data_IF_287104765530
#
_entry.id   IF_287104765530
#
_cell.length_a   1.000
_cell.length_b   1.000
_cell.length_c   1.000
_cell.angle_alpha   90.00
_cell.angle_beta   90.00
_cell.angle_gamma   90.00
#
_symmetry.space_group_name_H-M   'P 1'
#
loop_
_entity.id
_entity.type
_entity.pdbx_description
1 polymer ?
#
# COMPACT_ATOMS: atom_id res chain seq x y z
N UNK A 1 28.36 6.83 0.14
CA UNK A 1 29.08 7.27 1.07
C UNK A 1 28.78 6.91 2.73
N UNK A 2 29.05 6.56 3.42
CA UNK A 2 28.76 6.84 5.02
C UNK A 2 28.64 8.03 5.36
N UNK A 3 27.13 8.03 6.23
CA UNK A 3 27.50 9.59 6.70
C UNK A 3 28.49 10.22 7.40
N UNK A 4 28.70 11.56 8.13
CA UNK A 4 29.63 11.73 7.95
C UNK A 4 29.54 11.50 9.87
N UNK A 5 28.52 10.63 10.33
CA UNK A 5 28.55 10.84 11.58
C UNK A 5 28.78 9.68 12.16
N UNK A 6 28.99 8.21 11.05
CA UNK A 6 28.82 7.15 11.20
C UNK A 6 30.39 6.69 11.13
N UNK A 7 30.46 6.10 12.36
CA UNK A 7 32.12 5.45 12.39
C UNK A 7 32.05 4.93 13.56
N UNK A 8 33.59 3.91 13.58
CA UNK A 8 33.83 3.39 14.83
C UNK A 8 34.23 3.91 15.72
N UNK A 9 33.93 3.79 16.88
CA UNK A 9 33.70 4.87 18.09
C UNK A 9 33.03 5.88 18.54
N UNK A 10 32.30 5.86 17.73
CA UNK A 10 31.03 6.88 17.62
C UNK A 10 29.71 5.86 18.43
N UNK A 11 29.16 6.51 19.46
CA UNK A 11 27.72 5.61 19.88
C UNK A 11 27.03 5.62 19.14
N UNK A 12 26.02 4.84 18.95
CA UNK A 12 25.29 4.58 17.43
C UNK A 12 24.37 5.33 17.61
N UNK A 13 23.64 5.90 19.17
CA UNK A 13 23.01 6.92 19.23
C UNK A 13 22.76 7.97 18.85
N UNK A 14 23.83 8.28 18.39
CA UNK A 14 24.60 10.09 18.20
C UNK A 14 24.39 9.69 16.56
N UNK A 15 24.16 8.60 15.54
CA UNK A 15 24.18 8.99 14.74
C UNK A 15 23.13 9.24 14.04
N UNK A 16 23.06 10.65 12.98
CA UNK A 16 22.38 10.68 11.92
C UNK A 16 21.20 9.44 11.32
N UNK A 17 20.08 9.90 11.97
CA UNK A 17 19.08 8.75 11.52
C UNK A 17 18.28 7.42 12.38
N UNK A 18 19.22 7.61 13.57
CA UNK A 18 18.95 6.56 14.84
C UNK A 18 18.71 7.75 16.24
N UNK A 19 17.22 7.21 16.25
CA UNK A 19 16.90 7.32 17.56
C UNK A 19 17.09 5.76 18.34
N UNK A 20 17.03 6.16 20.15
CA UNK A 20 17.13 5.46 21.02
C UNK A 20 16.19 6.19 22.27
N UNK A 21 15.71 4.86 22.77
CA UNK A 21 15.24 5.00 24.07
C UNK A 21 16.05 5.53 25.02
N UNK A 22 15.66 6.34 26.07
CA UNK A 22 15.65 7.02 27.16
C UNK A 22 16.45 6.09 28.23
N UNK A 23 17.78 6.88 29.34
CA UNK A 23 18.16 5.78 30.11
C UNK A 23 19.24 5.23 29.60
N UNK A 24 20.28 5.02 31.18
CA UNK A 24 21.24 4.59 31.68
C UNK A 24 21.89 3.98 30.14
N UNK A 25 21.07 2.57 29.77
CA UNK A 25 21.57 1.88 28.70
C UNK A 25 20.35 1.98 27.25
N UNK A 26 20.66 3.28 26.62
CA UNK A 26 19.97 3.41 25.68
C UNK A 26 19.88 2.48 24.08
N UNK A 27 18.70 2.02 23.85
CA UNK A 27 18.15 0.30 22.77
C UNK A 27 17.75 1.75 21.77
N UNK A 28 18.49 1.09 20.47
CA UNK A 28 17.99 1.71 18.86
C UNK A 28 16.61 1.35 18.35
N UNK A 29 15.58 1.94 18.87
CA UNK A 29 13.96 2.06 18.59
C UNK A 29 13.91 2.88 17.38
N UNK A 30 14.16 3.65 16.74
CA UNK A 30 14.33 4.12 15.09
C UNK A 30 15.46 4.32 14.30
N UNK A 31 15.20 3.58 13.09
CA UNK A 31 16.13 3.47 11.93
C UNK A 31 15.76 4.37 10.73
N UNK A 32 16.21 5.57 10.39
CA UNK A 32 15.23 6.47 9.44
C UNK A 32 16.66 7.09 8.81
N UNK A 33 16.36 6.45 7.63
CA UNK A 33 17.73 7.00 6.46
C UNK A 33 17.25 7.56 5.42
N UNK A 34 16.69 8.92 5.19
CA UNK A 34 15.96 9.27 3.62
C UNK A 34 17.27 10.31 3.05
N UNK A 35 17.34 9.41 1.95
CA UNK A 35 18.36 10.84 1.37
C UNK A 35 17.89 11.22 -0.31
N UNK A 36 18.82 12.39 -0.55
CA UNK A 36 18.30 13.21 -1.76
C UNK A 36 18.31 11.83 -3.12
N UNK A 37 17.51 11.78 -3.99
CA UNK A 37 17.91 10.94 -5.40
C UNK A 37 19.44 11.22 -5.86
N UNK A 38 20.14 9.88 -6.25
CA UNK A 38 21.58 10.30 -6.18
C UNK A 38 22.55 10.45 -5.27
N UNK A 39 22.34 10.45 -3.79
CA UNK A 39 22.90 10.41 -2.94
C UNK A 39 22.47 9.84 -1.95
N UNK A 40 21.69 8.60 -2.25
CA UNK A 40 21.04 7.46 -1.47
C UNK A 40 22.49 6.48 -1.02
N UNK A 41 21.89 5.41 0.01
CA UNK A 41 22.63 4.44 0.36
C UNK A 41 22.34 3.36 -0.74
N UNK A 42 23.87 2.37 -1.51
CA UNK A 42 23.46 1.16 -2.21
C UNK A 42 24.10 0.04 -1.73
N UNK A 43 23.08 -1.36 -1.89
CA UNK A 43 23.50 -2.24 -2.26
C UNK A 43 22.52 -3.27 -1.66
N UNK A 44 23.09 -4.24 -1.13
CA UNK A 44 22.31 -5.04 0.05
C UNK A 44 22.05 -4.32 1.34
N UNK A 45 21.02 -4.56 2.01
CA UNK A 45 20.86 -4.32 3.35
C UNK A 45 20.55 -5.65 4.07
N UNK A 46 20.80 -5.86 5.35
CA UNK A 46 20.83 -7.31 5.94
C UNK A 46 19.51 -6.82 6.77
N UNK A 47 18.20 -7.16 6.58
CA UNK A 47 17.05 -7.00 7.96
C UNK A 47 17.26 -8.31 9.07
N UNK A 48 17.97 -9.17 9.02
CA UNK A 48 17.87 -10.46 9.73
C UNK A 48 18.20 -10.15 11.04
N UNK A 49 18.73 -9.21 11.26
CA UNK A 49 19.79 -9.05 11.98
C UNK A 49 19.59 -7.32 12.62
N UNK A 50 18.29 -7.07 12.60
CA UNK A 50 17.89 -5.74 12.88
C UNK A 50 17.59 -5.34 14.73
N UNK A 51 17.56 -4.52 15.26
CA UNK A 51 17.44 -4.25 16.65
C UNK A 51 16.42 -4.97 17.37
N UNK A 52 16.17 -5.47 18.14
CA UNK A 52 15.31 -6.23 18.94
C UNK A 52 14.18 -5.35 19.16
N UNK A 53 14.35 -4.18 19.42
CA UNK A 53 13.68 -3.10 20.53
C UNK A 53 13.23 -2.04 19.11
N UNK A 54 13.45 -2.48 18.19
CA UNK A 54 13.05 -1.42 17.02
C UNK A 54 11.47 -1.43 16.85
N UNK A 55 10.87 -0.14 16.64
CA UNK A 55 9.71 0.25 16.32
C UNK A 55 9.48 0.38 14.91
N UNK A 56 10.31 1.42 14.86
CA UNK A 56 10.25 2.24 13.20
C UNK A 56 11.95 1.77 12.19
N UNK A 57 11.53 0.85 11.14
CA UNK A 57 12.72 1.39 9.98
C UNK A 57 11.87 2.03 8.55
N UNK A 58 12.27 3.05 8.65
CA UNK A 58 12.62 3.70 7.54
C UNK A 58 13.89 3.95 6.71
N UNK A 59 14.48 3.16 5.06
CA UNK A 59 15.06 3.52 4.15
C UNK A 59 14.76 4.36 2.71
N UNK A 60 13.81 4.83 2.93
CA UNK A 60 13.01 5.39 1.60
C UNK A 60 13.73 6.40 1.22
N UNK A 61 14.06 6.51 -0.51
CA UNK A 61 14.45 7.29 -1.44
C UNK A 61 16.15 6.95 -1.29
N UNK A 62 16.64 5.48 -1.01
CA UNK A 62 17.53 5.32 -1.16
C UNK A 62 18.06 4.42 -2.46
N UNK A 63 18.98 3.52 -3.35
CA UNK A 63 19.69 2.57 -3.73
C UNK A 63 19.65 1.42 -3.67
N UNK A 64 18.67 0.93 -2.52
CA UNK A 64 19.39 -0.64 -2.15
C UNK A 64 18.84 -0.91 -2.92
N UNK A 65 19.16 -2.71 -3.25
CA UNK A 65 19.17 -3.83 -3.57
C UNK A 65 19.07 -4.65 -3.37
N UNK A 66 18.81 -5.78 -4.08
CA UNK A 66 18.09 -7.33 -4.03
C UNK A 66 16.70 -7.72 -3.54
N UNK A 67 16.61 -8.78 -3.14
CA UNK A 67 15.46 -9.23 -2.20
C UNK A 67 15.57 -8.89 -0.55
N UNK A 68 14.53 -7.97 0.00
CA UNK A 68 14.62 -7.89 1.58
C UNK A 68 13.99 -8.77 1.94
N UNK A 69 15.05 -9.83 2.75
CA UNK A 69 14.22 -10.84 3.73
C UNK A 69 13.06 -10.34 4.82
N UNK A 70 11.90 -10.58 4.73
CA UNK A 70 11.33 -9.62 6.02
C UNK A 70 10.59 -10.29 6.58
N UNK A 71 11.33 -11.72 7.16
CA UNK A 71 10.78 -12.99 7.80
C UNK A 71 11.77 -12.77 9.31
N UNK A 72 12.73 -12.06 9.37
CA UNK A 72 12.94 -12.23 10.33
C UNK A 72 12.91 -10.66 11.46
N UNK A 73 12.37 -9.83 10.76
CA UNK A 73 11.76 -8.74 11.21
C UNK A 73 11.35 -8.83 12.78
N UNK A 74 11.77 -7.54 13.65
CA UNK A 74 11.43 -7.34 15.30
C UNK A 74 10.01 -7.51 15.43
N UNK A 75 9.73 -8.51 16.14
CA UNK A 75 8.35 -8.34 16.69
C UNK A 75 7.64 -6.85 17.39
N UNK A 76 8.55 -5.97 17.86
CA UNK A 76 8.19 -4.63 18.12
C UNK A 76 8.29 -3.40 17.28
N UNK A 77 8.63 -4.26 15.93
CA UNK A 77 7.91 -3.17 14.36
C UNK A 77 6.81 -3.02 14.49
N UNK A 78 6.35 -1.64 14.00
CA UNK A 78 5.15 -0.80 14.02
C UNK A 78 5.07 -0.53 12.65
N UNK A 79 6.54 0.26 12.11
CA UNK A 79 6.44 1.23 10.61
C UNK A 79 7.79 0.16 9.84
N UNK A 80 7.82 -0.04 9.33
CA UNK A 80 8.16 -0.57 7.74
C UNK A 80 8.18 -0.04 6.50
N UNK A 81 9.58 1.13 5.86
CA UNK A 81 8.97 1.94 5.38
C UNK A 81 10.24 1.65 4.11
N UNK A 82 10.52 1.09 3.01
CA UNK A 82 11.27 0.24 1.84
C UNK A 82 10.87 1.31 0.89
N UNK A 83 9.65 2.35 0.82
CA UNK A 83 9.32 2.92 -0.58
C UNK A 83 10.64 3.29 -1.34
N UNK A 84 10.28 3.08 -3.04
CA UNK A 84 11.25 4.06 -3.50
C UNK A 84 13.09 3.58 -3.60
N UNK A 85 13.34 2.06 -3.57
CA UNK A 85 14.56 1.67 -3.61
C UNK A 85 14.55 1.12 -4.76
N UNK A 86 15.52 0.08 -5.18
CA UNK A 86 16.05 -0.83 -6.25
C UNK A 86 16.11 -2.23 -5.94
N UNK A 87 15.39 -2.21 -4.70
CA UNK A 87 14.49 -4.16 -4.29
C UNK A 87 13.81 -4.88 -5.12
N UNK A 88 14.42 -6.27 -5.57
CA UNK A 88 13.91 -7.06 -6.43
C UNK A 88 13.85 -8.38 -6.29
N UNK A 89 13.10 -8.67 -6.56
CA UNK A 89 13.02 -10.52 -6.53
C UNK A 89 11.81 -11.01 -5.34
N UNK A 90 11.88 -11.91 -4.64
CA UNK A 90 10.51 -12.25 -3.99
C UNK A 90 10.49 -12.33 -2.60
N UNK A 91 9.22 -11.60 -2.57
CA UNK A 91 9.26 -11.01 -0.93
C UNK A 91 8.20 -12.49 0.00
N UNK A 92 8.23 -12.49 1.17
CA UNK A 92 7.55 -13.21 1.67
C UNK A 92 6.36 -12.48 3.08
N UNK A 93 5.29 -11.54 2.71
CA UNK A 93 4.46 -11.26 3.58
C UNK A 93 3.56 -12.20 4.65
N UNK A 94 3.92 -13.61 4.86
CA UNK A 94 3.38 -14.06 5.59
C UNK A 94 3.84 -14.21 7.13
N UNK A 95 5.19 -13.48 7.11
CA UNK A 95 5.55 -13.46 8.47
C UNK A 95 5.99 -12.41 8.74
N UNK A 96 5.05 -11.12 8.33
CA UNK A 96 5.50 -9.72 9.22
C UNK A 96 5.03 -9.98 10.82
N UNK A 97 5.90 -9.01 11.27
CA UNK A 97 5.43 -8.82 12.68
C UNK A 97 3.53 -8.26 13.28
N UNK A 98 3.38 -8.87 13.94
CA UNK A 98 1.63 -9.11 14.07
C UNK A 98 1.86 -7.19 14.72
N UNK A 99 2.36 -6.80 15.05
CA UNK A 99 2.11 -5.68 15.51
C UNK A 99 2.22 -4.72 14.77
N UNK A 100 2.63 -4.72 13.30
CA UNK A 100 2.85 -3.83 12.24
C UNK A 100 1.95 -3.23 12.02
N UNK A 101 1.62 -1.53 11.43
CA UNK A 101 0.65 -1.08 11.44
C UNK A 101 1.01 -0.28 10.34
N UNK A 102 2.30 -0.23 9.30
CA UNK A 102 2.79 0.52 8.51
C UNK A 102 3.62 0.16 7.49
N UNK A 103 3.12 -0.48 6.52
CA UNK A 103 4.31 -1.48 4.79
C UNK A 103 4.23 -0.56 4.27
N UNK A 104 5.34 0.35 3.78
CA UNK A 104 5.23 0.82 2.08
C UNK A 104 6.55 -0.26 1.91
N UNK A 105 6.39 -0.49 0.84
CA UNK A 105 7.19 -1.26 -0.40
C UNK A 105 7.10 -0.62 -2.18
N UNK A 106 6.49 0.32 -1.95
CA UNK A 106 6.33 1.04 -3.04
C UNK A 106 7.59 1.69 -4.20
N UNK A 107 7.36 1.38 -5.38
CA UNK A 107 8.31 1.46 -6.20
C UNK A 107 9.53 1.65 -6.68
N UNK A 108 9.80 0.20 -6.25
CA UNK A 108 10.70 -0.82 -6.04
C UNK A 108 10.64 -1.74 -7.59
N UNK A 109 10.08 -1.62 -8.59
CA UNK A 109 9.40 -1.67 -9.59
C UNK A 109 10.11 -3.43 -9.62
N UNK A 110 10.56 -4.07 -8.89
CA UNK A 110 11.31 -5.15 -8.83
C UNK A 110 10.94 -6.18 -8.11
N UNK A 111 10.14 -5.83 -7.03
CA UNK A 111 9.44 -6.87 -5.87
C UNK A 111 8.25 -7.64 -6.43
N UNK A 112 8.53 -9.09 -6.13
CA UNK A 112 7.39 -10.21 -6.54
C UNK A 112 7.12 -10.91 -5.65
N UNK A 113 6.17 -11.39 -5.66
CA UNK A 113 5.81 -12.35 -4.32
C UNK A 113 3.99 -12.47 -4.70
N UNK A 114 3.50 -12.79 -4.27
CA UNK A 114 1.70 -13.22 -3.86
C UNK A 114 1.49 -12.49 -2.71
N UNK A 115 0.37 -12.47 -2.30
CA UNK A 115 -0.74 -11.85 -1.44
C UNK A 115 -1.55 -12.68 -0.35
N UNK A 116 -1.09 -13.20 0.59
CA UNK A 116 -2.31 -14.32 1.27
C UNK A 116 -2.55 -13.14 2.43
N UNK A 117 -3.71 -12.47 2.20
CA UNK A 117 -4.35 -11.32 2.64
C UNK A 117 -4.72 -12.05 4.06
N UNK A 118 -5.06 -13.15 4.72
CA UNK A 118 -5.40 -13.87 6.12
C UNK A 118 -4.33 -14.20 7.24
N UNK A 119 -2.98 -13.45 6.53
CA UNK A 119 -1.38 -13.65 6.83
C UNK A 119 -1.00 -12.05 7.22
N UNK A 120 -1.85 -11.33 6.64
CA UNK A 120 -1.43 -9.95 7.01
C UNK A 120 -1.74 -9.61 8.52
N UNK A 121 -0.69 -8.41 9.10
CA UNK A 121 -0.71 -8.25 10.69
C UNK A 121 -2.27 -7.67 10.88
N UNK A 122 -2.93 -8.16 11.88
CA UNK A 122 -4.02 -7.65 11.94
C UNK A 122 -4.50 -6.05 12.92
N UNK A 123 -2.89 -5.57 13.50
CA UNK A 123 -2.83 -4.05 13.55
C UNK A 123 -2.50 -3.31 12.16
N UNK A 124 -2.39 -3.63 10.79
CA UNK A 124 -2.11 -3.31 9.92
C UNK A 124 -3.43 -2.45 9.60
N UNK A 125 -2.35 -0.74 9.50
CA UNK A 125 -4.08 0.38 8.92
C UNK A 125 -3.19 0.48 7.62
N UNK A 126 -1.86 0.50 7.12
CA UNK A 126 -1.80 0.95 5.83
C UNK A 126 -0.66 -0.16 5.39
N UNK A 127 -1.41 -0.36 3.92
CA UNK A 127 -0.29 -1.79 2.84
C UNK A 127 0.01 -0.91 2.10
N UNK A 128 0.80 -0.55 1.60
CA UNK A 128 0.99 0.14 0.08
C UNK A 128 2.53 -0.89 -0.90
N UNK A 129 2.13 -1.87 -1.87
CA UNK A 129 2.79 -2.02 -2.34
C UNK A 129 3.04 -1.76 -3.93
N UNK A 130 2.50 -0.91 -4.01
CA UNK A 130 2.46 -0.08 -5.89
C UNK A 130 3.63 -0.08 -6.52
N UNK A 131 3.30 -0.26 -7.68
CA UNK A 131 4.47 0.04 -8.96
C UNK A 131 5.84 -0.86 -8.85
N UNK A 132 5.15 -2.54 -8.60
CA UNK A 132 5.79 -3.65 -8.16
C UNK A 132 5.54 -4.88 -9.58
N UNK A 133 5.91 -5.71 -9.11
CA UNK A 133 5.98 -6.84 -10.04
C UNK A 133 5.43 -8.05 -8.99
N UNK A 134 4.24 -8.18 -8.34
CA UNK A 134 3.49 -8.48 -7.28
C UNK A 134 2.67 -9.21 -8.23
N UNK A 135 2.15 -10.60 -8.26
CA UNK A 135 1.19 -11.30 -8.71
C UNK A 135 0.55 -12.15 -8.17
N UNK A 136 -0.64 -12.92 -8.84
CA UNK A 136 -1.06 -13.62 -7.79
C UNK A 136 -2.98 -13.12 -7.75
N UNK A 137 -3.94 -13.61 -6.86
CA UNK A 137 -5.13 -13.02 -6.40
C UNK A 137 -4.81 -12.34 -5.02
N UNK A 138 -6.44 -11.68 -4.87
CA UNK A 138 -6.24 -11.10 -3.62
C UNK A 138 -7.39 -11.37 -2.69
N UNK A 139 -7.14 -11.85 -1.66
CA UNK A 139 -8.54 -12.14 -1.00
C UNK A 139 -9.48 -10.56 -0.23
N UNK A 140 -9.89 -10.27 -0.91
CA UNK A 140 -10.39 -8.96 -0.22
C UNK A 140 -11.03 -8.95 1.31
N UNK A 141 -11.90 -10.03 1.21
CA UNK A 141 -12.53 -10.74 2.60
C UNK A 141 -12.32 -10.83 3.97
N UNK A 142 -10.98 -10.66 3.56
CA UNK A 142 -9.64 -11.30 4.50
C UNK A 142 -8.58 -9.80 4.82
N UNK A 143 -9.02 -8.88 4.44
CA UNK A 143 -8.03 -7.95 4.82
C UNK A 143 -8.28 -7.75 6.42
N UNK A 144 -7.09 -7.09 7.25
CA UNK A 144 -7.43 -6.71 8.47
C UNK A 144 -8.35 -5.71 9.02
N UNK A 145 -8.97 -5.78 9.87
CA UNK A 145 -10.14 -4.80 10.71
C UNK A 145 -9.71 -3.69 11.10
N UNK A 146 -8.41 -3.80 11.04
CA UNK A 146 -7.87 -1.59 11.33
C UNK A 146 -7.32 -1.06 9.63
N UNK A 147 -7.60 -2.06 8.81
CA UNK A 147 -7.10 -1.37 7.58
C UNK A 147 -7.78 0.10 7.30
N UNK A 148 -7.06 0.62 7.07
CA UNK A 148 -7.28 2.34 6.39
C UNK A 148 -7.20 2.89 5.15
N UNK A 149 -5.96 2.38 4.47
CA UNK A 149 -5.20 2.14 3.60
C UNK A 149 -4.98 0.99 3.03
N UNK A 150 -5.29 0.53 1.47
CA UNK A 150 -4.31 -0.62 0.98
C UNK A 150 -4.41 -0.51 -0.54
N UNK A 151 -3.61 -0.46 -0.82
CA UNK A 151 -3.07 -0.09 -2.16
C UNK A 151 -1.99 -1.38 -2.67
N UNK A 152 -2.68 -1.80 -4.04
CA UNK A 152 -1.80 -2.37 -5.22
C UNK A 152 -1.39 -2.27 -6.00
N UNK A 153 -1.71 -0.98 -6.69
CA UNK A 153 -1.91 -0.54 -7.55
C UNK A 153 -0.27 -0.64 -8.89
N UNK A 154 -0.48 -0.86 -9.92
CA UNK A 154 0.59 -0.49 -11.07
C UNK A 154 1.56 -1.97 -10.51
N UNK A 155 0.75 -3.12 -10.62
CA UNK A 155 1.16 -4.54 -10.52
C UNK A 155 1.00 -5.74 -10.94
N UNK A 156 0.36 -6.76 -11.07
CA UNK A 156 0.44 -8.23 -11.95
C UNK A 156 -0.82 -8.76 -11.61
N UNK A 157 -1.45 -8.57 -10.43
CA UNK A 157 -2.56 -8.71 -9.55
C UNK A 157 -3.15 -9.31 -10.91
N UNK A 158 -4.55 -10.40 -10.58
CA UNK A 158 -5.55 -10.80 -11.43
C UNK A 158 -7.05 -11.58 -10.64
N UNK A 159 -7.99 -11.59 -11.67
CA UNK A 159 -8.71 -12.32 -11.02
C UNK A 159 -10.21 -11.33 -10.43
N UNK A 160 -10.87 -11.64 -9.59
CA UNK A 160 -12.27 -10.99 -8.97
C UNK A 160 -11.73 -9.99 -7.65
N UNK A 161 -12.12 -9.02 -7.72
CA UNK A 161 -11.98 -8.13 -6.47
C UNK A 161 -13.75 -8.16 -5.29
N UNK A 162 -13.83 -8.76 -5.07
CA UNK A 162 -15.43 -8.56 -4.25
C UNK A 162 -14.56 -7.65 -2.93
N UNK A 163 -15.24 -6.55 -3.23
CA UNK A 163 -15.17 -5.30 -2.27
C UNK A 163 -16.42 -5.47 -1.46
N UNK A 164 -17.57 -6.20 -1.32
CA UNK A 164 -18.58 -6.64 -0.55
C UNK A 164 -18.49 -6.32 1.00
N UNK A 165 -17.30 -6.97 1.60
CA UNK A 165 -16.69 -7.08 2.87
C UNK A 165 -15.17 -6.72 3.03
N UNK A 166 -15.35 -5.18 2.76
CA UNK A 166 -14.24 -4.59 2.96
C UNK A 166 -14.14 -3.85 4.60
N UNK A 167 -13.03 -3.70 5.17
CA UNK A 167 -13.31 -3.06 6.30
C UNK A 167 -14.06 -2.02 6.38
N UNK A 168 -14.48 -1.94 7.42
CA UNK A 168 -15.55 -0.87 7.97
C UNK A 168 -14.34 0.82 7.82
N UNK A 169 -13.44 0.46 8.55
CA UNK A 169 -12.06 1.54 9.03
C UNK A 169 -11.17 1.88 7.90
N UNK A 170 -11.82 1.42 6.47
CA UNK A 170 -11.19 1.55 5.04
C UNK A 170 -11.44 2.70 4.73
N UNK A 171 -10.55 3.62 4.36
CA UNK A 171 -10.03 5.29 3.87
C UNK A 171 -10.22 5.23 2.35
N UNK A 172 -8.92 4.56 2.08
CA UNK A 172 -8.53 4.23 0.56
C UNK A 172 -8.46 3.14 0.03
N UNK A 173 -8.50 2.77 -1.05
CA UNK A 173 -8.57 1.48 -2.12
C UNK A 173 -8.01 2.22 -2.90
N UNK A 174 -6.77 1.47 -3.72
CA UNK A 174 -6.31 1.98 -4.93
C UNK A 174 -5.92 0.24 -5.61
N UNK A 175 -6.36 0.15 -6.69
CA UNK A 175 -6.12 -1.40 -7.46
C UNK A 175 -5.74 -0.93 -8.56
N UNK A 176 -4.97 -0.01 -9.38
CA UNK A 176 -5.41 0.14 -10.31
C UNK A 176 -4.34 -0.22 -11.34
N UNK A 177 -4.17 0.09 -12.65
CA UNK A 177 -3.58 -0.75 -13.65
C UNK A 177 -2.74 -1.82 -13.06
N UNK A 178 -4.08 -2.70 -12.83
CA UNK A 178 -3.55 -4.54 -12.43
C UNK A 178 -4.42 -5.31 -13.59
N UNK A 179 -4.63 -6.49 -13.69
CA UNK A 179 -5.43 -7.63 -14.56
C UNK A 179 -6.21 -8.13 -13.54
N UNK A 180 -6.85 -7.13 -12.93
CA UNK A 180 -8.35 -8.05 -11.67
C UNK A 180 -9.32 -7.74 -13.12
N UNK A 181 -10.41 -8.63 -12.94
CA UNK A 181 -11.47 -9.21 -13.77
C UNK A 181 -12.74 -9.01 -13.20
N UNK A 182 -14.00 -9.93 -13.63
CA UNK A 182 -14.96 -9.86 -13.69
C UNK A 182 -15.75 -8.28 -13.05
N UNK A 183 -16.69 -8.71 -11.97
CA UNK A 183 -17.93 -7.54 -11.73
C UNK A 183 -17.44 -7.30 -10.38
N UNK A 184 -17.71 -5.91 -10.31
CA UNK A 184 -17.61 -4.95 -8.66
C UNK A 184 -19.04 -4.62 -8.47
N UNK A 185 -19.53 -5.14 -7.39
CA UNK A 185 -20.57 -4.33 -6.56
C UNK A 185 -19.99 -2.98 -5.60
N UNK A 186 -20.23 -2.08 -5.93
CA UNK A 186 -20.25 -0.63 -5.14
C UNK A 186 -21.00 -0.41 -4.04
N UNK A 187 -22.41 -1.15 -4.00
CA UNK A 187 -23.47 -0.67 -3.28
C UNK A 187 -23.05 -1.05 -1.76
N UNK A 188 -21.95 -1.85 -1.29
CA UNK A 188 -21.69 -2.36 0.02
C UNK A 188 -20.15 -1.59 0.11
N UNK A 189 -19.59 -0.42 -0.47
CA UNK A 189 -18.64 -0.05 0.04
C UNK A 189 -18.79 0.71 1.58
N UNK A 190 -17.45 0.36 2.39
CA UNK A 190 -17.36 0.99 3.34
C UNK A 190 -17.96 2.91 3.62
N UNK A 191 -18.88 3.06 4.46
CA UNK A 191 -18.82 4.80 4.69
C UNK A 191 -17.98 5.59 4.85
N UNK A 192 -16.90 5.57 5.57
CA UNK A 192 -15.36 5.88 5.75
C UNK A 192 -14.80 6.06 4.30
N UNK A 193 -14.99 5.08 3.22
CA UNK A 193 -14.39 5.83 2.09
C UNK A 193 -14.36 6.76 1.35
N UNK A 194 -13.26 7.07 1.36
CA UNK A 194 -12.71 8.63 0.69
C UNK A 194 -12.42 8.54 -0.44
N UNK A 195 -11.79 7.58 -0.52
CA UNK A 195 -10.81 7.46 -2.28
C UNK A 195 -10.92 5.56 -3.30
N UNK A 196 -11.46 5.64 -3.85
CA UNK A 196 -11.80 4.16 -4.51
C UNK A 196 -11.25 4.28 -5.93
N UNK A 197 -9.90 3.75 -6.82
CA UNK A 197 -9.10 3.87 -7.41
C UNK A 197 -9.01 2.37 -8.22
N UNK A 198 -9.64 2.61 -9.40
CA UNK A 198 -10.04 0.77 -10.05
C UNK A 198 -9.56 0.73 -11.96
N UNK A 199 -8.95 2.10 -11.73
CA UNK A 199 -8.90 2.48 -13.20
C UNK A 199 -7.70 0.83 -13.88
N UNK A 200 -7.77 1.16 -15.14
CA UNK A 200 -6.43 0.41 -16.01
C UNK A 200 -6.95 -1.22 -15.23
N UNK A 201 -7.79 -1.87 -15.83
CA UNK A 201 -8.22 -3.30 -15.45
C UNK A 201 -9.04 -3.50 -16.21
N UNK A 202 -9.30 -5.06 -15.98
CA UNK A 202 -10.47 -5.88 -17.03
C UNK A 202 -11.57 -6.17 -16.36
N UNK A 203 -11.85 -5.10 -15.36
CA UNK A 203 -13.40 -5.11 -14.82
C UNK A 203 -14.43 -5.10 -15.50
N UNK A 204 -15.37 -5.75 -15.39
CA UNK A 204 -16.82 -5.51 -16.79
C UNK A 204 -18.10 -5.69 -15.98
N UNK A 205 -19.17 -5.72 -16.58
CA UNK A 205 -20.35 -5.53 -15.77
C UNK A 205 -21.07 -4.27 -15.63
N UNK A 206 -22.15 -4.17 -14.96
CA UNK A 206 -22.64 -3.28 -14.64
C UNK A 206 -22.29 -2.80 -12.90
N UNK A 207 -22.13 -1.34 -12.99
CA UNK A 207 -22.21 -0.76 -11.56
C UNK A 207 -23.14 0.23 -11.29
N UNK A 208 -23.55 -0.18 -10.23
CA UNK A 208 -24.42 1.13 -9.37
C UNK A 208 -23.70 1.95 -8.79
N UNK A 209 -23.98 3.46 -9.13
CA UNK A 209 -23.03 4.32 -9.02
C UNK A 209 -24.02 5.37 -7.76
N UNK A 210 -25.50 4.99 -7.61
CA UNK A 210 -26.36 5.44 -6.88
C UNK A 210 -25.99 5.45 -5.19
N UNK A 211 -25.23 4.39 -4.99
CA UNK A 211 -25.15 3.79 -3.86
C UNK A 211 -23.73 4.22 -3.11
N UNK A 212 -22.85 4.79 -3.91
CA UNK A 212 -21.33 4.89 -2.99
C UNK A 212 -21.43 6.47 -1.98
N UNK A 213 -20.74 5.43 -1.18
CA UNK A 213 -20.35 6.40 0.13
C UNK A 213 -20.54 7.66 0.12
N UNK A 214 -21.05 8.81 1.29
CA UNK A 214 -21.10 9.77 0.94
C UNK A 214 -20.21 10.61 1.46
N UNK A 215 -18.90 10.03 1.76
CA UNK A 215 -17.76 10.80 1.91
C UNK A 215 -16.60 10.51 1.00
N UNK A 216 -17.26 9.75 -0.11
CA UNK A 216 -16.75 9.58 -1.04
C UNK A 216 -16.02 10.96 -1.91
N UNK A 217 -14.48 11.43 -2.21
CA UNK A 217 -14.28 12.30 -2.52
C UNK A 217 -13.52 12.34 -3.83
N UNK A 218 -12.55 10.87 -3.93
CA UNK A 218 -12.24 10.23 -5.41
C UNK A 218 -12.82 9.15 -5.84
N UNK A 219 -13.48 9.09 -7.30
CA UNK A 219 -13.41 8.19 -7.95
C UNK A 219 -13.01 7.45 -9.45
N UNK A 220 -12.47 6.63 -9.41
CA UNK A 220 -11.57 6.65 -10.72
C UNK A 220 -11.83 4.95 -11.39
N UNK A 221 -12.35 5.25 -11.81
CA UNK A 221 -13.14 3.52 -12.87
C UNK A 221 -12.67 3.84 -14.23
N UNK A 222 -11.85 4.59 -15.07
CA UNK A 222 -11.51 4.27 -16.47
C UNK A 222 -10.52 3.37 -16.76
N UNK A 223 -10.82 3.35 -18.16
CA UNK A 223 -9.96 2.01 -19.22
C UNK A 223 -10.28 0.72 -18.19
N UNK A 224 -11.57 0.40 -18.19
CA UNK A 224 -12.23 -0.83 -17.47
C UNK A 224 -13.49 -1.15 -18.68
N UNK A 225 -13.88 -2.21 -18.52
CA UNK A 225 -15.27 -2.71 -19.53
C UNK A 225 -16.28 -2.30 -18.91
N UNK A 226 -16.76 -1.69 -17.66
CA UNK A 226 -17.81 -1.31 -17.44
C UNK A 226 -18.84 -0.88 -17.43
N UNK A 227 -20.31 -1.31 -17.59
CA UNK A 227 -21.45 -0.81 -17.93
C UNK A 227 -22.47 -0.15 -16.82
N UNK A 228 -23.90 0.18 -17.18
CA UNK A 228 -24.67 0.54 -16.63
C UNK A 228 -25.12 1.96 -16.58
N UNK A 229 -26.17 2.72 -16.37
CA UNK A 229 -26.35 3.95 -16.27
C UNK A 229 -25.95 4.99 -15.67
N UNK A 230 -25.11 6.18 -15.96
CA UNK A 230 -24.91 7.27 -15.23
C UNK A 230 -25.75 8.19 -14.95
N UNK A 231 -26.03 8.44 -13.93
CA UNK A 231 -26.83 9.63 -13.56
C UNK A 231 -26.20 10.68 -12.62
N UNK A 232 -25.25 11.77 -13.09
CA UNK A 232 -24.49 12.62 -12.56
C UNK A 232 -25.37 13.17 -11.01
N UNK A 233 -26.48 13.39 -11.26
CA UNK A 233 -27.03 14.07 -10.52
C UNK A 233 -27.23 13.06 -9.07
N UNK A 234 -26.86 11.68 -9.06
CA UNK A 234 -27.11 10.80 -7.89
C UNK A 234 -25.42 10.50 -7.28
N UNK A 235 -24.63 11.08 -7.72
CA UNK A 235 -23.00 10.91 -7.62
C UNK A 235 -23.17 11.84 -5.76
N UNK A 236 -22.19 11.19 -5.00
CA UNK A 236 -21.92 12.05 -3.85
C UNK A 236 -21.50 14.14 -3.65
N UNK A 237 -22.09 13.93 -3.04
CA UNK A 237 -21.57 14.89 -3.05
C UNK A 237 -20.44 16.15 -2.73
N UNK A 238 -19.34 15.11 -1.97
CA UNK A 238 -17.88 15.40 -1.33
C UNK A 238 -17.47 14.72 -2.28
N UNK A 239 -17.63 14.50 -3.85
CA UNK A 239 -16.73 13.93 -4.93
C UNK A 239 -16.20 15.13 -5.48
N UNK A 240 -15.35 15.16 -5.60
CA UNK A 240 -14.15 16.18 -6.21
C UNK A 240 -13.65 15.92 -7.55
N UNK A 241 -13.47 14.59 -7.97
CA UNK A 241 -13.18 14.23 -9.07
C UNK A 241 -13.73 12.48 -9.32
N UNK A 242 -14.11 12.57 -10.70
CA UNK A 242 -14.73 11.18 -11.37
C UNK A 242 -14.26 11.06 -12.42
N UNK A 243 -13.46 9.95 -12.79
CA UNK A 243 -13.32 9.41 -14.43
C UNK A 243 -13.85 8.11 -14.38
N UNK A 244 -14.61 8.51 -15.33
CA UNK A 244 -15.41 7.15 -16.05
C UNK A 244 -14.97 6.56 -17.49
N UNK A 245 -14.19 7.65 -18.17
CA UNK A 245 -13.84 6.95 -19.50
C UNK A 245 -13.39 5.94 -20.04
N UNK A 246 -13.15 5.46 -21.14
CA UNK A 246 -12.87 4.53 -22.02
C UNK A 246 -13.59 2.99 -21.19
N UNK A 247 -14.74 2.99 -20.86
CA UNK A 247 -15.44 2.12 -20.54
C UNK A 247 -16.86 2.09 -21.45
N UNK A 248 -18.45 0.97 -21.13
CA UNK A 248 -19.32 0.92 -21.75
C UNK A 248 -20.39 1.44 -20.99
N UNK A 249 -20.29 2.92 -20.39
CA UNK A 249 -21.10 3.41 -19.63
C UNK A 249 -22.20 3.94 -21.03
N UNK A 250 -23.21 4.22 -19.91
CA UNK A 250 -24.19 5.25 -20.61
C UNK A 250 -25.19 5.84 -19.82
N UNK A 251 -26.38 6.85 -20.03
CA UNK A 251 -26.70 7.64 -19.39
C UNK A 251 -26.70 8.89 -20.34
N UNK A 252 -27.65 10.15 -19.68
CA UNK A 252 -27.19 11.49 -19.56
C UNK A 252 -26.43 12.40 -18.97
N UNK A 253 -25.71 13.04 -19.89
CA UNK A 253 -24.77 13.52 -18.96
C UNK A 253 -25.85 15.45 -18.82
N UNK A 254 -26.18 15.62 -17.90
CA UNK A 254 -26.95 16.46 -17.22
C UNK A 254 -25.84 17.70 -16.30
N UNK A 255 -25.22 18.61 -17.41
CA UNK A 255 -24.17 19.65 -16.86
C UNK A 255 -25.05 20.78 -16.16
N UNK A 256 -26.73 20.86 -16.36
CA UNK A 256 -27.32 22.19 -15.34
C UNK A 256 -27.43 22.25 -13.86
#
# INVERSE_FOLDING_TARGET
>A
PTPPTWGSGIPVCVWKGILCSSGPAPRVTSISFEQAPGYGFSGKIDLTHLPSDLTQLNVTNNQFTGAPDLTRLPNTLQVLNLWRNGFRGPVDLTQLPNGLQVLYLSENWGLTGGLTTSRLPAALQTFDVTANAFAGTVDFTRLPSQMQQFSVAQNQFTGPADLTQLPTSLQALSLDTNRFNGTVDLTRLPSRLTALFLSGNLFSGSVDLTRLPSQLQGLMLFSNRFSGVVDLTQLPSQLSFVDLENNTFSGSVDLT
#
